data_IF_143767712196
#
_entry.id   IF_143767712196
#
_cell.length_a   1.000
_cell.length_b   1.000
_cell.length_c   1.000
_cell.angle_alpha   90.00
_cell.angle_beta   90.00
_cell.angle_gamma   90.00
#
_symmetry.space_group_name_H-M   'P 1'
#
loop_
_entity.id
_entity.type
_entity.pdbx_description
1 polymer ?
#
# COMPACT_ATOMS: atom_id res chain seq x y z
N UNK A 1 24.15 8.27 -10.36
CA UNK A 1 23.48 6.92 -10.49
C UNK A 1 22.70 6.77 -11.82
N UNK A 2 23.07 5.86 -12.61
CA UNK A 2 21.89 5.19 -13.83
C UNK A 2 21.19 4.08 -13.45
N UNK A 3 20.55 4.02 -14.29
CA UNK A 3 19.32 2.90 -14.69
C UNK A 3 19.73 1.77 -15.77
N UNK A 4 19.75 0.70 -15.42
CA UNK A 4 19.36 -0.57 -17.10
C UNK A 4 18.32 -1.30 -16.84
N UNK A 5 17.96 -1.48 -18.22
CA UNK A 5 17.17 -2.75 -17.72
C UNK A 5 18.02 -4.02 -18.52
N UNK A 6 18.35 -4.77 -17.80
CA UNK A 6 18.85 -6.43 -17.75
C UNK A 6 17.63 -7.36 -17.71
N UNK A 7 18.58 -8.30 -18.79
CA UNK A 7 17.57 -9.92 -18.70
C UNK A 7 18.18 -10.40 -17.70
N UNK A 8 17.58 -11.24 -16.71
CA UNK A 8 17.59 -11.90 -15.83
C UNK A 8 18.68 -13.34 -15.87
N UNK A 9 18.95 -13.44 -17.46
CA UNK A 9 19.54 -14.72 -17.87
C UNK A 9 21.34 -14.70 -17.88
N UNK A 10 21.41 -12.89 -17.85
CA UNK A 10 22.68 -12.91 -18.38
C UNK A 10 23.49 -12.94 -16.95
N UNK A 11 24.68 -13.54 -17.72
CA UNK A 11 25.90 -14.32 -17.12
C UNK A 11 26.13 -13.39 -15.97
N UNK A 12 26.65 -13.46 -14.64
CA UNK A 12 26.98 -12.60 -13.69
C UNK A 12 25.65 -12.49 -12.74
N UNK A 13 24.47 -12.56 -13.34
CA UNK A 13 23.11 -12.76 -12.37
C UNK A 13 22.67 -13.84 -11.48
N UNK A 14 22.45 -13.83 -10.48
CA UNK A 14 21.97 -14.86 -9.82
C UNK A 14 20.64 -14.20 -8.99
N UNK A 15 19.51 -15.13 -9.29
CA UNK A 15 18.36 -14.72 -8.44
C UNK A 15 18.06 -15.99 -6.85
N UNK A 16 18.18 -15.43 -5.57
CA UNK A 16 18.15 -16.17 -4.45
C UNK A 16 17.11 -17.15 -4.44
N UNK A 17 16.59 -18.08 -3.23
CA UNK A 17 15.43 -17.96 -2.64
C UNK A 17 14.80 -17.43 -2.04
N UNK A 18 13.57 -17.54 -2.55
CA UNK A 18 12.42 -16.92 -2.07
C UNK A 18 12.21 -16.15 -0.69
N UNK A 19 11.68 -15.58 -0.30
CA UNK A 19 11.76 -15.19 1.22
C UNK A 19 10.53 -15.63 1.44
N UNK A 20 10.37 -15.84 3.22
CA UNK A 20 9.65 -16.33 3.89
C UNK A 20 9.29 -14.85 4.51
N UNK A 21 7.98 -14.63 4.49
CA UNK A 21 6.92 -13.35 4.43
C UNK A 21 5.90 -13.29 5.64
N UNK A 22 5.34 -12.34 6.20
CA UNK A 22 4.29 -12.18 6.98
C UNK A 22 3.15 -12.60 6.49
N UNK A 23 2.96 -12.09 5.05
CA UNK A 23 1.52 -12.05 4.08
C UNK A 23 2.49 -11.54 2.88
N UNK A 24 1.43 -11.41 1.99
CA UNK A 24 1.62 -11.28 0.28
C UNK A 24 2.29 -12.22 0.05
N UNK A 25 1.94 -13.65 0.41
CA UNK A 25 2.40 -14.95 0.12
C UNK A 25 2.81 -15.28 -1.63
N UNK A 26 1.36 -14.70 -2.47
CA UNK A 26 1.46 -14.35 -4.08
C UNK A 26 2.67 -13.94 -4.45
N UNK A 27 3.14 -13.11 -3.78
CA UNK A 27 4.29 -11.91 -4.58
C UNK A 27 5.48 -12.76 -4.14
N UNK A 28 6.10 -13.05 -5.01
CA UNK A 28 7.68 -14.08 -4.57
C UNK A 28 8.40 -12.83 -4.80
N UNK A 29 9.26 -12.76 -3.61
CA UNK A 29 10.43 -11.65 -3.16
C UNK A 29 11.71 -12.73 -2.78
N UNK A 30 13.43 -12.15 -3.34
CA UNK A 30 14.31 -12.46 -3.31
C UNK A 30 15.83 -11.71 -3.71
N UNK A 31 16.68 -11.79 -3.42
CA UNK A 31 17.54 -11.22 -2.97
C UNK A 31 17.80 -11.38 -5.04
N UNK A 32 18.41 -10.22 -5.53
CA UNK A 32 19.04 -10.30 -6.92
C UNK A 32 20.76 -10.00 -6.86
N UNK A 33 21.65 -11.20 -7.25
CA UNK A 33 23.35 -10.58 -7.03
C UNK A 33 23.68 -10.74 -8.48
N UNK A 34 24.52 -9.80 -8.38
CA UNK A 34 25.13 -9.26 -9.43
C UNK A 34 26.99 -9.44 -9.27
N UNK A 35 27.66 -10.69 -9.84
CA UNK A 35 29.16 -10.55 -9.91
C UNK A 35 29.10 -10.49 -11.21
N UNK A 36 30.40 -9.57 -11.94
CA UNK A 36 30.92 -8.82 -12.23
C UNK A 36 29.76 -8.98 -13.99
N UNK A 37 28.80 -8.86 -13.59
CA UNK A 37 27.74 -8.50 -14.64
C UNK A 37 27.84 -7.59 -15.63
N UNK A 38 27.99 -7.98 -17.39
CA UNK A 38 28.91 -6.91 -18.26
C UNK A 38 27.22 -6.70 -18.97
N UNK A 39 27.02 -5.54 -19.01
CA UNK A 39 25.42 -5.09 -19.78
C UNK A 39 25.89 -4.27 -21.25
N UNK A 40 24.74 -4.71 -21.87
CA UNK A 40 24.81 -3.54 -22.97
C UNK A 40 24.89 -1.88 -23.04
N UNK A 41 25.51 -0.82 -23.62
CA UNK A 41 25.16 0.32 -23.12
C UNK A 41 23.93 0.92 -23.68
N UNK A 42 22.97 0.14 -24.43
CA UNK A 42 21.91 0.09 -25.06
C UNK A 42 20.47 -0.04 -23.92
N UNK A 43 21.07 -0.95 -22.63
CA UNK A 43 20.36 -1.28 -21.54
C UNK A 43 19.74 0.15 -20.46
N UNK A 44 20.93 1.21 -21.07
CA UNK A 44 20.43 1.87 -20.58
C UNK A 44 19.53 2.88 -20.67
N UNK A 45 18.62 2.70 -19.49
CA UNK A 45 17.44 3.71 -19.33
C UNK A 45 17.32 5.07 -19.84
N UNK A 46 16.68 5.80 -21.23
CA UNK A 46 17.27 6.85 -21.35
C UNK A 46 18.10 7.28 -21.89
N UNK A 47 18.83 6.09 -22.45
CA UNK A 47 20.15 6.43 -23.05
C UNK A 47 21.32 7.61 -22.58
N UNK A 48 20.99 7.97 -21.31
CA UNK A 48 21.72 9.51 -20.75
C UNK A 48 22.13 8.85 -19.39
N UNK A 49 23.16 8.62 -18.61
CA UNK A 49 23.41 8.75 -17.46
C UNK A 49 23.30 9.38 -16.48
N UNK A 50 23.87 9.07 -15.32
CA UNK A 50 23.17 10.25 -14.31
C UNK A 50 21.84 10.07 -13.64
N UNK A 51 20.82 10.07 -14.59
CA UNK A 51 19.17 10.24 -14.64
C UNK A 51 18.34 9.25 -14.04
N UNK A 52 18.88 8.17 -13.72
CA UNK A 52 18.38 7.01 -13.19
C UNK A 52 17.94 7.28 -12.16
N UNK A 53 18.36 8.28 -10.76
CA UNK A 53 17.55 8.79 -9.65
C UNK A 53 16.46 9.18 -9.95
N UNK A 54 16.43 10.36 -10.83
CA UNK A 54 15.36 11.16 -10.71
C UNK A 54 14.05 10.29 -11.67
N UNK A 55 14.57 9.31 -12.40
CA UNK A 55 13.63 8.59 -13.27
C UNK A 55 13.46 7.80 -11.97
N UNK A 56 13.62 7.55 -11.17
CA UNK A 56 12.93 6.59 -10.07
C UNK A 56 12.07 7.08 -9.10
N UNK A 57 12.90 8.24 -9.07
CA UNK A 57 11.71 9.33 -7.96
C UNK A 57 10.01 9.48 -8.82
N UNK A 58 9.97 9.67 -10.03
CA UNK A 58 8.78 10.14 -11.32
C UNK A 58 8.44 8.78 -10.83
N UNK A 59 8.83 7.73 -10.49
CA UNK A 59 8.56 6.22 -10.74
C UNK A 59 7.76 5.90 -9.16
N UNK A 60 7.98 6.56 -8.54
CA UNK A 60 7.67 6.11 -7.30
C UNK A 60 6.66 6.98 -6.73
N UNK A 61 6.25 8.71 -7.27
CA UNK A 61 5.48 9.33 -7.00
C UNK A 61 4.01 8.81 -7.70
N UNK A 62 4.13 8.13 -8.58
CA UNK A 62 3.20 7.02 -9.33
C UNK A 62 2.56 5.56 -8.82
N UNK A 63 3.53 5.31 -8.39
CA UNK A 63 3.79 3.74 -7.58
C UNK A 63 2.64 4.38 -6.13
N UNK A 64 2.61 5.46 -5.75
CA UNK A 64 2.42 6.01 -4.55
C UNK A 64 1.07 6.00 -4.86
N UNK A 65 0.09 6.61 -5.40
CA UNK A 65 -0.96 6.54 -6.10
C UNK A 65 -1.56 5.13 -6.59
N UNK A 66 -0.84 4.40 -6.63
CA UNK A 66 -1.64 3.35 -7.36
C UNK A 66 -1.31 2.26 -5.98
N UNK A 67 -0.79 2.24 -5.31
CA UNK A 67 -0.37 2.06 -3.63
C UNK A 67 -1.76 2.47 -2.73
N UNK A 68 -2.13 3.12 -2.81
CA UNK A 68 -3.27 4.20 -2.39
C UNK A 68 -4.37 3.44 -2.52
N UNK A 69 -4.79 3.04 -3.81
CA UNK A 69 -6.04 2.64 -4.57
C UNK A 69 -6.01 1.05 -3.85
N UNK A 70 -4.66 0.01 -4.29
CA UNK A 70 -4.94 -0.38 -4.11
C UNK A 70 -5.45 -1.24 -2.16
N UNK A 71 -4.37 -0.01 -1.25
CA UNK A 71 -5.13 -0.07 -0.11
C UNK A 71 -6.90 0.51 0.50
N UNK A 72 -6.88 1.11 -0.53
CA UNK A 72 -8.93 1.07 -0.96
C UNK A 72 -9.71 0.12 -1.33
N UNK A 73 -9.52 -0.36 -2.19
CA UNK A 73 -10.02 -1.74 -2.29
C UNK A 73 -9.67 -2.99 -1.53
N UNK A 74 -8.26 -3.11 -0.47
CA UNK A 74 -8.61 -3.77 0.54
C UNK A 74 -9.16 -3.54 1.81
N UNK A 75 -9.15 -2.33 1.94
CA UNK A 75 -9.48 -2.00 2.83
C UNK A 75 -11.97 -1.99 2.94
N UNK A 76 -12.16 -2.11 1.39
CA UNK A 76 -13.50 -2.37 1.14
C UNK A 76 -13.22 -3.95 1.49
N UNK A 77 -12.52 -4.60 0.96
CA UNK A 77 -12.83 -5.86 1.28
C UNK A 77 -12.71 -6.51 2.85
N UNK A 78 -12.17 -6.02 3.46
CA UNK A 78 -11.85 -5.68 5.03
C UNK A 78 -13.15 -5.79 5.50
N UNK A 79 -13.93 -4.77 5.48
CA UNK A 79 -15.32 -4.14 5.16
C UNK A 79 -16.15 -4.77 4.98
N UNK A 80 -16.09 -5.33 3.86
CA UNK A 80 -17.15 -5.95 3.16
C UNK A 80 -16.86 -7.35 4.34
N UNK A 81 -16.43 -7.95 4.58
CA UNK A 81 -15.93 -9.67 5.09
C UNK A 81 -16.33 -8.87 6.89
N UNK A 82 -16.26 -8.44 7.30
CA UNK A 82 -16.47 -7.91 8.95
C UNK A 82 -18.16 -7.45 8.80
N UNK A 83 -18.79 -7.15 7.72
CA UNK A 83 -20.34 -6.71 7.49
C UNK A 83 -21.10 -8.39 7.25
N UNK A 84 -20.33 -9.01 6.58
CA UNK A 84 -20.92 -10.42 6.33
C UNK A 84 -20.87 -11.73 7.29
N UNK A 85 -19.97 -11.10 8.61
CA UNK A 85 -19.64 -11.72 9.55
C UNK A 85 -20.75 -10.91 11.02
N UNK A 86 -20.88 -9.80 11.06
CA UNK A 86 -21.45 -9.52 12.22
C UNK A 86 -22.95 -9.54 11.69
N UNK A 87 -23.77 -9.59 10.59
CA UNK A 87 -24.74 -9.66 10.39
C UNK A 87 -25.52 -11.41 10.18
N UNK A 88 -24.35 -12.08 10.52
CA UNK A 88 -24.91 -13.87 10.62
C UNK A 88 -24.58 -14.18 11.60
N UNK A 89 -23.90 -13.72 12.87
CA UNK A 89 -23.28 -13.69 13.73
C UNK A 89 -24.07 -13.88 14.83
N UNK A 90 -24.56 -14.46 15.38
CA UNK A 90 -25.44 -14.04 16.95
C UNK A 90 -24.87 -14.41 18.20
N UNK A 91 -24.87 -12.86 18.96
CA UNK A 91 -24.81 -13.39 20.43
C UNK A 91 -25.93 -12.90 21.15
N UNK A 92 -26.38 -13.12 22.67
CA UNK A 92 -26.86 -12.38 23.42
C UNK A 92 -28.72 -12.04 23.23
N UNK A 93 -28.96 -13.12 22.05
CA UNK A 93 -29.89 -13.06 21.39
C UNK A 93 -30.64 -12.46 20.01
N UNK A 94 -29.23 -11.89 19.85
CA UNK A 94 -29.35 -10.77 18.02
C UNK A 94 -27.92 -11.12 17.15
N UNK A 95 -28.13 -10.07 16.40
CA UNK A 95 -27.15 -10.00 15.32
C UNK A 95 -26.22 -9.39 15.96
N UNK A 96 -24.90 -9.75 15.88
CA UNK A 96 -23.72 -8.36 16.65
C UNK A 96 -23.74 -7.59 15.62
N UNK A 97 -24.26 -7.08 14.84
CA UNK A 97 -24.45 -5.81 13.69
C UNK A 97 -25.66 -4.94 14.96
N UNK A 98 -26.33 -5.35 15.54
CA UNK A 98 -26.77 -4.77 16.38
C UNK A 98 -26.26 -4.07 17.74
N UNK A 99 -24.94 -3.79 17.97
CA UNK A 99 -24.27 -3.49 19.15
C UNK A 99 -23.85 -2.42 18.31
N UNK A 100 -23.86 -1.21 19.62
CA UNK A 100 -23.49 -0.20 19.15
C UNK A 100 -21.72 -0.33 19.06
N UNK A 101 -21.15 -1.00 19.65
CA UNK A 101 -19.42 -0.86 19.58
C UNK A 101 -18.87 -1.78 18.08
N UNK A 102 -19.77 -2.86 17.38
CA UNK A 102 -19.67 -2.85 16.17
C UNK A 102 -19.61 -2.01 15.36
N UNK A 103 -21.27 -1.24 15.44
CA UNK A 103 -21.79 -0.29 14.68
C UNK A 103 -20.53 0.66 14.62
N UNK A 104 -20.20 1.54 15.68
CA UNK A 104 -18.97 2.23 15.67
C UNK A 104 -17.58 1.55 14.50
N UNK A 105 -17.20 0.65 14.72
CA UNK A 105 -15.96 0.28 14.02
C UNK A 105 -16.35 0.37 12.66
N UNK A 106 -18.27 -0.76 11.96
CA UNK A 106 -18.73 -0.06 11.29
C UNK A 106 -18.61 1.31 10.61
N UNK A 107 -19.29 1.85 11.34
CA UNK A 107 -19.29 3.57 10.57
C UNK A 107 -17.84 4.62 10.84
N UNK A 108 -16.95 4.34 11.41
CA UNK A 108 -15.39 4.56 11.37
C UNK A 108 -14.68 3.91 10.35
N UNK A 109 -15.30 2.61 9.99
CA UNK A 109 -14.61 2.19 8.70
C UNK A 109 -14.62 2.62 7.31
N UNK A 110 -16.16 2.57 7.46
CA UNK A 110 -16.60 3.21 6.20
C UNK A 110 -16.17 4.67 5.72
N UNK A 111 -16.37 5.69 6.84
CA UNK A 111 -16.22 7.18 6.57
C UNK A 111 -14.27 7.17 6.40
N UNK A 112 -13.58 6.29 7.14
CA UNK A 112 -12.24 6.32 6.33
C UNK A 112 -12.04 6.22 4.95
N UNK A 113 -13.02 4.79 4.33
CA UNK A 113 -12.74 4.27 3.31
C UNK A 113 -13.32 5.84 2.22
N UNK A 114 -14.00 6.58 2.34
CA UNK A 114 -14.96 7.42 1.49
C UNK A 114 -13.94 8.31 1.41
N UNK A 115 -13.41 8.98 2.68
CA UNK A 115 -12.05 10.44 2.69
C UNK A 115 -11.17 9.33 2.36
N UNK A 116 -10.21 8.45 2.06
CA UNK A 116 -9.43 7.50 1.26
C UNK A 116 -9.91 7.99 -0.24
N UNK A 117 -11.33 7.52 -0.59
CA UNK A 117 -11.58 7.50 -2.27
C UNK A 117 -11.55 9.01 -2.63
N UNK A 118 -12.04 9.69 -1.89
CA UNK A 118 -12.37 11.45 -2.48
C UNK A 118 -10.65 11.70 -2.61
N UNK A 119 -9.65 11.45 -1.75
CA UNK A 119 -8.41 11.94 -1.89
C UNK A 119 -7.32 11.60 -2.87
N UNK A 120 -7.68 10.13 -3.61
CA UNK A 120 -7.32 9.54 -4.50
C UNK A 120 -8.12 9.74 -5.73
N UNK A 121 -8.84 10.23 -5.71
CA UNK A 121 -9.54 10.83 -7.00
C UNK A 121 -9.15 11.98 -7.10
N UNK A 122 -9.66 13.20 -6.27
CA UNK A 122 -8.68 14.28 -6.59
C UNK A 122 -6.96 14.33 -6.96
N UNK A 123 -6.32 13.46 -6.34
CA UNK A 123 -5.15 13.61 -6.61
C UNK A 123 -4.86 12.91 -7.86
N UNK A 124 -5.25 11.77 -8.59
CA UNK A 124 -5.82 11.76 -9.34
C UNK A 124 -5.83 12.42 -10.77
N UNK A 125 -7.03 13.34 -11.08
CA UNK A 125 -7.36 14.30 -11.68
C UNK A 125 -6.43 15.90 -11.57
N UNK A 126 -5.88 15.69 -10.86
CA UNK A 126 -4.75 16.47 -10.67
C UNK A 126 -3.43 16.09 -11.50
N UNK A 127 -2.91 14.99 -11.16
CA UNK A 127 -2.05 14.78 -12.18
C UNK A 127 -2.31 14.42 -13.56
N UNK A 128 -3.65 13.60 -13.98
CA UNK A 128 -4.10 14.04 -15.14
C UNK A 128 -4.35 15.25 -16.24
N UNK A 129 -4.18 16.41 -15.13
CA UNK A 129 -4.18 17.60 -15.59
C UNK A 129 -2.86 18.21 -15.49
N UNK A 130 -1.66 17.06 -15.64
CA UNK A 130 -0.10 17.44 -15.88
C UNK A 130 0.40 18.35 -14.75
N UNK A 131 -0.87 18.46 -13.39
CA UNK A 131 0.18 19.12 -11.97
C UNK A 131 1.19 18.29 -11.23
N UNK A 132 2.37 18.83 -10.91
CA UNK A 132 2.62 17.92 -9.68
C UNK A 132 2.14 17.66 -8.81
N UNK A 133 2.17 16.22 -8.45
CA UNK A 133 1.10 15.96 -7.19
C UNK A 133 2.11 14.86 -6.44
N UNK A 134 2.87 15.48 -5.78
CA UNK A 134 4.03 14.74 -5.37
C UNK A 134 3.55 14.79 -4.09
N UNK A 135 3.15 16.23 -3.10
CA UNK A 135 2.83 16.34 -1.83
C UNK A 135 1.78 15.34 -1.83
N UNK A 136 0.43 15.75 -2.85
CA UNK A 136 -0.90 14.82 -2.78
C UNK A 136 -0.33 13.37 -2.80
N UNK A 137 0.14 12.55 -3.78
CA UNK A 137 0.55 10.86 -3.49
C UNK A 137 0.87 10.50 -2.29
N UNK A 138 1.93 11.78 -1.26
CA UNK A 138 2.51 11.04 -0.43
C UNK A 138 1.35 11.22 0.47
N UNK A 139 0.24 12.32 1.03
CA UNK A 139 -0.47 12.38 1.75
C UNK A 139 -1.62 10.85 1.10
N UNK A 140 -1.71 10.97 0.10
CA UNK A 140 -2.98 9.89 -0.27
C UNK A 140 -1.83 8.59 0.30
N UNK A 141 -0.84 7.99 -0.17
CA UNK A 141 -0.37 6.93 0.45
C UNK A 141 -0.05 6.58 1.37
N UNK A 142 0.44 8.24 2.69
CA UNK A 142 0.73 7.80 4.34
C UNK A 142 -1.11 7.81 4.74
N UNK A 143 -2.17 8.29 4.25
CA UNK A 143 -3.59 8.37 5.14
C UNK A 143 -4.38 6.90 4.65
N UNK A 144 -4.37 6.36 3.18
CA UNK A 144 -4.47 5.00 2.94
C UNK A 144 -3.95 4.15 3.72
N UNK A 145 -2.96 3.74 3.73
CA UNK A 145 -1.78 2.64 4.36
C UNK A 145 -2.16 2.84 5.85
N UNK A 146 -2.21 3.97 6.38
CA UNK A 146 -2.87 3.88 8.01
C UNK A 146 -4.23 3.22 8.31
N UNK A 147 -4.80 4.04 7.30
CA UNK A 147 -6.32 3.77 7.84
C UNK A 147 -6.67 1.95 7.35
N UNK A 148 -6.24 1.55 6.38
CA UNK A 148 -5.89 0.20 5.81
C UNK A 148 -5.56 -0.67 7.02
N UNK A 149 -4.54 -0.36 8.06
CA UNK A 149 -4.42 -1.10 9.46
C UNK A 149 -5.43 -0.91 10.06
N UNK A 150 -5.35 0.01 10.45
CA UNK A 150 -7.00 0.77 11.48
C UNK A 150 -8.33 -0.29 11.03
N UNK A 151 -8.38 -0.74 9.70
CA UNK A 151 -9.59 -1.41 9.65
C UNK A 151 -9.17 -2.54 9.53
N UNK A 152 -8.04 -3.26 8.59
CA UNK A 152 -7.45 -4.76 9.71
C UNK A 152 -8.00 -5.01 10.48
N UNK A 153 -7.29 -4.78 11.65
CA UNK A 153 -7.42 -4.74 12.96
C UNK A 153 -8.82 -4.58 13.56
N UNK A 154 -9.76 -3.55 13.13
CA UNK A 154 -11.22 -3.60 13.53
C UNK A 154 -12.40 -4.85 12.77
N UNK A 155 -11.32 -5.21 11.24
CA UNK A 155 -11.95 -6.61 11.10
C UNK A 155 -11.73 -7.97 11.63
N UNK A 156 -10.78 -7.67 12.39
CA UNK A 156 -10.41 -9.23 12.97
C UNK A 156 -10.90 -8.63 13.97
N UNK A 157 -10.81 -7.93 14.57
CA UNK A 157 -11.57 -7.29 16.29
C UNK A 157 -13.36 -8.02 15.99
N UNK A 158 -13.90 -7.45 15.23
CA UNK A 158 -15.64 -7.65 14.92
C UNK A 158 -15.40 -9.35 14.83
N UNK A 159 -14.66 -9.96 14.24
CA UNK A 159 -14.79 -11.79 14.17
C UNK A 159 -14.42 -11.76 15.70
N UNK A 160 -13.41 -11.37 16.37
CA UNK A 160 -13.61 -11.82 17.70
C UNK A 160 -12.42 -13.25 17.67
N UNK A 161 -12.26 -14.54 18.40
CA UNK A 161 -11.65 -15.90 17.91
C UNK A 161 -11.77 -15.77 16.85
N UNK A 162 -12.73 -16.19 15.95
CA UNK A 162 -13.07 -16.47 14.39
C UNK A 162 -12.25 -15.97 13.53
N UNK A 163 -11.73 -14.55 13.96
CA UNK A 163 -10.80 -13.68 13.09
C UNK A 163 -9.62 -14.05 13.35
N UNK A 164 -8.95 -14.94 14.54
CA UNK A 164 -7.77 -15.00 14.33
C UNK A 164 -7.20 -16.66 13.57
N UNK A 165 -8.60 -17.55 13.28
CA UNK A 165 -8.53 -18.50 12.54
C UNK A 165 -8.19 -18.77 11.14
N UNK A 166 -7.07 -19.06 10.63
CA UNK A 166 -7.33 -19.12 9.15
C UNK A 166 -7.69 -19.79 8.15
N UNK A 167 -9.39 -20.28 8.54
CA UNK A 167 -10.52 -20.27 7.87
C UNK A 167 -11.25 -19.29 7.45
N UNK A 168 -11.01 -17.84 8.29
CA UNK A 168 -11.22 -16.59 7.66
C UNK A 168 -10.51 -15.89 7.00
N UNK A 169 -10.75 -15.00 6.03
CA UNK A 169 -9.77 -14.24 5.12
C UNK A 169 -9.17 -13.02 6.31
N UNK A 170 -9.92 -12.64 6.81
CA UNK A 170 -9.91 -11.47 8.04
C UNK A 170 -8.06 -11.77 8.41
N UNK A 171 -7.92 -12.79 8.73
CA UNK A 171 -6.13 -13.08 9.14
C UNK A 171 -4.91 -12.84 8.57
N UNK A 172 -5.32 -13.22 7.10
CA UNK A 172 -4.69 -13.45 6.13
C UNK A 172 -4.42 -11.69 5.39
N UNK A 173 -5.90 -11.57 5.42
CA UNK A 173 -5.89 -9.84 5.08
C UNK A 173 -5.43 -9.02 6.10
N UNK A 174 -5.32 -9.18 7.11
CA UNK A 174 -3.86 -8.42 7.96
C UNK A 174 -3.25 -8.28 8.23
N UNK A 175 -2.65 -9.49 7.81
CA UNK A 175 -0.94 -10.07 7.44
C UNK A 175 -0.60 -8.98 6.38
N UNK A 176 -1.56 -9.56 4.94
CA UNK A 176 -0.76 -8.22 3.92
C UNK A 176 -1.09 -7.27 3.79
N UNK A 177 -1.77 -6.32 4.58
CA UNK A 177 -2.34 -4.91 5.00
C UNK A 177 -1.14 -4.55 5.62
N UNK A 178 -0.20 -5.23 6.54
CA UNK A 178 0.67 -4.75 7.50
C UNK A 178 1.86 -3.93 6.74
N UNK A 179 3.09 -4.90 5.27
CA UNK A 179 3.12 -4.11 3.91
C UNK A 179 3.14 -2.81 3.24
N UNK A 180 1.89 -2.35 3.28
CA UNK A 180 1.32 -0.89 2.78
C UNK A 180 1.90 -0.11 3.60
N UNK A 181 2.32 0.44 5.05
CA UNK A 181 3.22 0.98 5.62
C UNK A 181 4.73 0.35 5.61
N UNK A 182 5.51 0.06 4.84
CA UNK A 182 6.42 -0.42 4.84
C UNK A 182 6.95 -0.09 3.28
N UNK A 183 6.34 -0.49 2.37
CA UNK A 183 7.55 -0.43 1.00
C UNK A 183 6.55 0.51 0.27
N UNK A 184 7.02 1.15 -0.81
CA UNK A 184 6.64 2.46 -1.63
C UNK A 184 7.03 3.41 -1.03
N UNK A 185 8.03 3.53 0.04
CA UNK A 185 8.57 4.45 0.90
C UNK A 185 7.68 4.07 2.13
N UNK A 186 8.20 4.46 3.43
CA UNK A 186 7.97 3.82 4.88
C UNK A 186 6.68 4.69 5.08
N UNK A 187 5.81 4.93 6.17
CA UNK A 187 4.89 5.95 6.86
C UNK A 187 5.87 7.25 7.23
N UNK A 188 7.19 6.72 7.27
CA UNK A 188 7.90 7.72 8.37
C UNK A 188 8.37 8.93 6.86
N UNK A 189 8.46 8.20 5.66
CA UNK A 189 9.10 8.75 4.66
C UNK A 189 8.25 9.43 4.06
N UNK A 190 6.94 9.27 4.28
CA UNK A 190 6.13 9.97 3.70
C UNK A 190 5.73 11.31 4.48
N UNK A 191 5.67 11.31 5.74
CA UNK A 191 5.88 12.25 6.62
C UNK A 191 7.01 13.53 6.36
N UNK A 192 7.69 12.98 5.88
CA UNK A 192 9.16 13.85 5.57
C UNK A 192 8.65 14.49 4.35
N UNK A 193 8.64 13.73 3.64
CA UNK A 193 7.94 14.41 2.43
C UNK A 193 6.85 15.51 2.29
N UNK A 194 5.70 15.08 2.80
CA UNK A 194 4.73 15.85 3.07
C UNK A 194 5.05 17.23 4.05
N UNK A 195 5.58 17.36 4.94
CA UNK A 195 6.46 18.41 5.69
C UNK A 195 7.50 19.19 4.99
N UNK A 196 8.90 18.75 4.36
CA UNK A 196 9.03 19.59 3.32
C UNK A 196 8.63 20.01 2.49
N UNK A 197 7.61 19.92 1.47
CA UNK A 197 7.21 19.78 0.24
C UNK A 197 5.92 21.03 0.50
N UNK A 198 4.83 21.02 2.33
CA UNK A 198 4.35 21.91 2.74
C UNK A 198 5.21 23.39 3.32
N UNK A 199 6.31 22.97 3.90
CA UNK A 199 7.41 24.27 4.34
C UNK A 199 7.44 24.52 2.76
N UNK A 200 8.32 24.39 1.53
CA UNK A 200 8.50 24.79 0.53
C UNK A 200 6.97 25.50 -0.05
N UNK A 201 6.38 24.99 0.24
CA UNK A 201 5.18 25.75 -0.73
C UNK A 201 4.67 27.34 0.35
N UNK A 202 5.17 27.18 1.63
CA UNK A 202 4.29 28.50 2.53
C UNK A 202 5.60 29.30 2.25
N UNK A 203 6.61 28.96 1.42
CA UNK A 203 7.81 30.06 1.85
C UNK A 203 7.94 30.55 -0.03
N UNK A 204 7.37 29.96 -0.67
CA UNK A 204 7.00 30.52 -1.95
C UNK A 204 5.77 31.49 -2.06
#
# INVERSE_FOLDING_TARGET
ISCFLVDSKLPGITIGKPDRKMGQSGALTADIIFDNCKVNKDSLLGAKEGIGFTTAMKVLDKGRLHISGICVGLSERLLFEALKFATNRKQFGEEISNFQLIQAMIADSKSEILAAKGLIINTAKMRDEGKNVTLESSCAKLFCSEILGKIADRAVQIHGGAGYMSEYAVERLYRDARLFRIYEGTSQIQQLIIARETIKNFKN
#
